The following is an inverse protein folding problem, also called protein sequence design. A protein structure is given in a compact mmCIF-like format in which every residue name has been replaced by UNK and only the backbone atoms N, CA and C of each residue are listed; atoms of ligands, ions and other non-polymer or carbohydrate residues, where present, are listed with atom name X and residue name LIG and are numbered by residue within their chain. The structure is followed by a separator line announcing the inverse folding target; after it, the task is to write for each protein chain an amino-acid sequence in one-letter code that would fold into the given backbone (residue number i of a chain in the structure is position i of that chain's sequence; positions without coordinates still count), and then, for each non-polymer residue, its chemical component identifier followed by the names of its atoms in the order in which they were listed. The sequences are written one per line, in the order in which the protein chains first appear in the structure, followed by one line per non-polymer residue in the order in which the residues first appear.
data_IF_435488155116
#
_entry.id   IF_435488155116
#
_cell.length_a   1.000
_cell.length_b   1.000
_cell.length_c   1.000
_cell.angle_alpha   90.00
_cell.angle_beta   90.00
_cell.angle_gamma   90.00
#
_symmetry.space_group_name_H-M   'P 1'
#
loop_
_entity.id
_entity.type
_entity.pdbx_description
1 polymer ?
#
# COMPACT_ATOMS: atom_id res chain seq x y z
N UNK A 1 17.09 -33.11 27.40
CA UNK A 1 18.16 -31.74 27.08
C UNK A 1 17.27 -30.63 26.71
N UNK A 2 17.59 -29.56 27.23
CA UNK A 2 16.50 -28.42 27.08
C UNK A 2 18.31 -27.04 26.34
N UNK A 3 17.37 -26.82 25.63
CA UNK A 3 18.40 -26.09 24.54
C UNK A 3 17.89 -24.52 25.24
N UNK A 4 18.59 -24.08 26.49
CA UNK A 4 18.64 -22.57 26.83
C UNK A 4 19.02 -21.78 25.79
N UNK A 5 18.18 -20.79 25.25
CA UNK A 5 18.40 -20.27 23.93
C UNK A 5 19.62 -18.64 24.88
N UNK A 6 20.46 -18.59 24.97
CA UNK A 6 20.73 -17.20 25.21
C UNK A 6 20.61 -16.15 24.87
N UNK A 7 20.02 -15.01 25.80
CA UNK A 7 19.76 -14.04 25.62
C UNK A 7 20.45 -12.97 24.82
N UNK A 8 20.74 -12.17 23.59
CA UNK A 8 21.44 -11.33 23.17
C UNK A 8 22.17 -10.09 24.15
N UNK A 9 23.31 -9.76 24.20
CA UNK A 9 23.52 -9.09 24.47
C UNK A 9 23.71 -7.97 24.88
N UNK A 10 23.55 -6.93 25.60
CA UNK A 10 23.08 -5.63 25.63
C UNK A 10 24.07 -4.63 24.68
N UNK A 11 23.94 -4.16 23.87
CA UNK A 11 25.03 -3.44 22.22
C UNK A 11 25.12 -1.84 23.56
N UNK A 12 26.11 -1.36 23.18
CA UNK A 12 26.75 0.30 24.17
C UNK A 12 25.76 1.19 23.83
N UNK A 13 25.70 2.16 24.25
CA UNK A 13 25.06 2.47 23.95
C UNK A 13 25.56 4.28 22.98
N UNK A 14 25.08 4.49 21.47
CA UNK A 14 26.00 4.97 20.70
C UNK A 14 25.44 5.41 19.27
N UNK A 15 25.45 4.29 18.64
CA UNK A 15 24.77 3.59 17.73
C UNK A 15 23.27 3.37 17.44
N UNK A 16 22.47 4.02 17.44
CA UNK A 16 20.83 3.35 17.08
C UNK A 16 20.86 4.13 15.69
N UNK A 17 21.64 3.24 14.71
CA UNK A 17 21.32 3.53 13.43
C UNK A 17 20.00 2.64 13.14
N UNK A 18 18.35 2.98 12.83
CA UNK A 18 17.69 2.68 12.75
C UNK A 18 16.15 2.64 13.78
N UNK A 19 16.55 2.86 14.60
CA UNK A 19 15.32 3.47 15.58
C UNK A 19 14.70 4.47 15.38
N UNK A 20 15.30 6.07 14.49
CA UNK A 20 14.25 6.63 14.27
C UNK A 20 13.44 6.38 13.25
N UNK A 21 13.96 5.20 12.53
CA UNK A 21 12.80 4.83 10.98
C UNK A 21 11.71 4.17 11.85
N UNK A 22 11.72 2.96 12.39
CA UNK A 22 10.62 2.34 13.21
C UNK A 22 9.60 3.55 13.45
N UNK A 23 10.01 4.41 14.55
CA UNK A 23 9.13 5.35 15.36
C UNK A 23 8.68 6.84 14.36
N UNK A 24 9.52 6.96 13.16
CA UNK A 24 8.89 8.41 12.81
C UNK A 24 8.28 7.96 11.21
N UNK A 25 7.02 7.88 11.46
CA UNK A 25 6.05 7.66 10.41
C UNK A 25 6.65 8.71 8.98
N UNK A 26 6.65 10.15 9.24
CA UNK A 26 7.02 10.76 8.14
C UNK A 26 8.40 10.56 7.49
N UNK A 27 9.05 10.48 8.36
CA UNK A 27 10.76 9.57 7.68
C UNK A 27 10.79 8.47 6.90
N UNK A 28 9.45 7.67 7.18
CA UNK A 28 9.51 6.21 6.30
C UNK A 28 8.96 6.61 5.09
N UNK A 29 7.41 7.62 4.95
CA UNK A 29 6.78 7.88 3.86
C UNK A 29 8.06 8.88 2.94
N UNK A 30 8.54 9.48 3.63
CA UNK A 30 9.69 10.39 2.90
C UNK A 30 10.71 9.41 1.85
N UNK A 31 11.24 8.01 2.77
CA UNK A 31 12.03 6.84 2.19
C UNK A 31 11.37 6.45 1.21
N UNK A 32 9.85 5.81 1.56
CA UNK A 32 9.55 5.16 0.42
C UNK A 32 9.89 5.96 -1.16
N UNK A 33 8.79 7.22 -1.02
CA UNK A 33 8.99 8.25 -2.32
C UNK A 33 10.42 8.36 -2.52
N UNK A 34 11.33 8.24 -1.70
CA UNK A 34 12.76 8.45 -2.19
C UNK A 34 12.82 7.44 -3.29
N UNK A 35 12.59 6.02 -2.48
CA UNK A 35 13.22 4.57 -3.14
C UNK A 35 12.33 4.47 -4.16
N UNK A 36 11.46 5.14 -4.16
CA UNK A 36 10.21 4.83 -5.51
C UNK A 36 10.92 5.53 -6.81
N UNK A 37 10.94 6.82 -6.08
CA UNK A 37 11.63 7.88 -7.53
C UNK A 37 13.26 7.34 -7.83
N UNK A 38 13.81 6.68 -6.81
CA UNK A 38 15.71 6.83 -7.02
C UNK A 38 15.88 7.77 -7.00
N UNK A 39 15.68 8.57 -6.09
CA UNK A 39 16.42 9.97 -5.37
C UNK A 39 17.13 9.91 -3.88
N UNK A 40 17.97 10.77 -3.53
CA UNK A 40 18.08 10.63 -2.57
C UNK A 40 17.48 11.75 -1.44
N UNK A 41 17.17 11.29 -0.29
CA UNK A 41 16.57 11.90 0.81
C UNK A 41 16.81 14.02 0.89
N UNK A 42 17.82 13.97 0.37
CA UNK A 42 18.38 15.42 0.67
C UNK A 42 17.67 16.53 -1.15
N UNK A 43 18.13 15.71 -1.90
CA UNK A 43 16.72 15.90 -3.01
C UNK A 43 15.26 16.01 -2.76
N UNK A 44 15.22 15.23 -2.21
CA UNK A 44 13.23 15.15 -1.83
C UNK A 44 13.09 16.53 -0.93
N UNK A 45 13.45 16.63 -0.11
CA UNK A 45 13.66 18.21 0.54
C UNK A 45 13.81 19.42 -0.41
N UNK A 46 13.90 19.71 -1.21
CA UNK A 46 14.39 20.37 -2.24
C UNK A 46 16.19 21.02 -1.85
N UNK A 47 16.99 20.18 -1.66
CA UNK A 47 18.22 20.07 -1.78
C UNK A 47 18.98 19.86 -3.35
N UNK A 48 20.29 20.18 -3.63
CA UNK A 48 20.81 20.68 -4.84
C UNK A 48 20.73 19.35 -5.69
N UNK A 49 20.25 18.18 -5.52
CA UNK A 49 21.00 16.67 -5.86
C UNK A 49 21.80 16.03 -5.19
N UNK A 50 22.14 14.56 -5.56
CA UNK A 50 23.71 14.32 -5.17
C UNK A 50 23.20 12.82 -4.37
N UNK A 51 23.91 11.87 -4.15
CA UNK A 51 24.00 11.19 -3.01
C UNK A 51 24.99 11.31 -2.13
N UNK A 52 24.97 12.14 -1.00
CA UNK A 52 25.32 12.21 0.69
C UNK A 52 25.90 10.71 0.59
N UNK A 53 26.90 10.90 2.02
CA UNK A 53 27.06 9.46 3.25
C UNK A 53 25.60 9.24 3.99
N UNK A 54 25.01 10.63 4.36
CA UNK A 54 23.89 10.36 5.03
C UNK A 54 22.48 9.70 4.59
N UNK A 55 22.35 10.32 3.12
CA UNK A 55 21.82 9.51 2.31
C UNK A 55 21.83 8.63 1.61
N UNK A 56 23.19 7.49 1.54
CA UNK A 56 22.71 6.26 1.41
C UNK A 56 22.59 5.43 2.58
N UNK A 57 23.24 6.14 3.84
CA UNK A 57 22.53 5.45 5.36
C UNK A 57 21.40 5.30 5.19
N UNK A 58 20.69 6.33 4.81
CA UNK A 58 19.42 6.35 5.06
C UNK A 58 18.49 5.59 4.23
N UNK A 59 18.89 5.13 2.80
CA UNK A 59 18.13 4.25 1.65
C UNK A 59 18.88 2.90 2.20
N UNK A 60 19.89 2.25 2.69
CA UNK A 60 20.40 1.44 3.32
C UNK A 60 19.29 0.73 4.31
N UNK A 61 19.21 1.70 5.65
CA UNK A 61 18.59 1.19 6.39
C UNK A 61 17.00 1.21 6.09
N UNK A 62 16.39 2.37 5.24
CA UNK A 62 14.82 2.12 4.53
C UNK A 62 14.90 0.71 3.79
N UNK A 63 15.66 0.60 2.95
CA UNK A 63 15.82 -1.10 2.40
C UNK A 63 15.82 -2.25 2.97
N UNK A 64 17.04 -1.85 4.44
CA UNK A 64 16.30 -3.46 5.37
C UNK A 64 15.35 -3.43 6.27
N UNK A 65 15.05 -2.06 6.51
CA UNK A 65 13.32 -1.71 6.98
C UNK A 65 12.01 -2.36 6.29
N UNK A 66 12.05 -2.12 5.15
CA UNK A 66 11.38 -2.80 3.86
C UNK A 66 11.34 -3.83 3.61
N UNK A 67 12.10 -4.68 3.52
CA UNK A 67 12.48 -6.35 3.64
C UNK A 67 11.94 -6.68 4.76
N UNK A 68 12.00 -6.19 6.33
CA UNK A 68 11.63 -7.06 7.37
C UNK A 68 10.11 -6.26 7.20
N UNK A 69 9.34 -6.07 6.18
CA UNK A 69 7.66 -5.71 6.47
C UNK A 69 7.12 -6.95 5.10
N UNK A 70 6.22 -7.45 5.78
CA UNK A 70 5.51 -7.95 4.94
C UNK A 70 4.77 -7.57 4.14
N UNK A 71 5.05 -8.23 2.85
CA UNK A 71 3.97 -7.84 1.64
C UNK A 71 2.68 -7.73 1.35
N UNK A 72 2.19 -9.00 2.12
CA UNK A 72 0.94 -9.13 1.94
C UNK A 72 0.21 -8.52 3.43
N UNK A 73 0.38 -8.38 4.05
CA UNK A 73 -0.32 -7.46 5.07
C UNK A 73 0.41 -6.60 6.15
N UNK A 74 1.19 -6.20 5.30
CA UNK A 74 2.56 -4.28 6.13
C UNK A 74 2.82 -4.48 7.35
N UNK A 75 2.72 -5.46 8.36
CA UNK A 75 3.52 -5.49 9.51
C UNK A 75 4.90 -6.47 9.55
N UNK A 76 5.40 -5.58 10.65
CA UNK A 76 6.85 -5.99 10.07
C UNK A 76 7.14 -7.57 11.45
N UNK A 77 8.06 -8.16 11.54
CA UNK A 77 8.10 -9.54 12.12
C UNK A 77 8.02 -9.11 13.23
N UNK A 78 8.94 -8.34 13.71
CA UNK A 78 9.22 -7.84 15.43
C UNK A 78 8.33 -7.16 16.13
N UNK A 79 7.14 -6.61 15.09
CA UNK A 79 5.74 -6.37 15.95
C UNK A 79 4.70 -6.99 16.23
N UNK A 80 4.92 -8.41 16.12
CA UNK A 80 4.80 -9.40 15.96
C UNK A 80 4.58 -10.46 17.48
N UNK A 81 5.81 -9.44 18.38
CA UNK A 81 6.19 -10.09 19.47
C UNK A 81 4.72 -10.16 20.58
N UNK A 82 4.42 -11.24 20.63
CA UNK A 82 2.99 -11.41 21.59
C UNK A 82 4.12 -11.27 22.77
N UNK A 83 3.56 -9.86 23.46
CA UNK A 83 3.90 -10.28 25.32
C UNK A 83 3.40 -11.22 26.31
N UNK A 84 3.41 -11.61 26.98
CA UNK A 84 3.00 -12.51 28.23
C UNK A 84 1.73 -13.01 27.96
N UNK A 85 1.29 -14.50 28.61
CA UNK A 85 0.52 -14.92 28.00
C UNK A 85 -0.91 -14.55 28.35
N UNK A 86 -0.88 -13.14 28.74
CA UNK A 86 -2.14 -12.39 29.62
C UNK A 86 -2.49 -11.18 28.50
N UNK A 87 -1.08 -11.21 27.76
CA UNK A 87 -1.32 -9.47 26.86
C UNK A 87 -2.15 -9.83 25.13
N UNK A 88 -2.68 -8.90 25.12
CA UNK A 88 -3.54 -8.83 23.86
C UNK A 88 -2.55 -8.73 22.52
N UNK A 89 -3.15 -9.50 21.18
CA UNK A 89 -2.37 -9.44 19.84
C UNK A 89 -2.57 -7.78 19.36
N UNK A 90 -0.95 -7.69 19.34
CA UNK A 90 -0.38 -6.45 18.41
C UNK A 90 -1.57 -5.81 17.19
N UNK A 91 -2.42 -7.17 16.35
CA UNK A 91 -3.27 -7.00 15.40
C UNK A 91 -3.77 -7.97 15.28
N UNK A 92 -5.27 -7.25 14.89
CA UNK A 92 -6.49 -8.39 14.72
C UNK A 92 -6.34 -8.50 13.22
N UNK A 93 -6.69 -9.33 12.70
CA UNK A 93 -7.34 -9.58 11.65
C UNK A 93 -9.20 -9.50 11.28
N UNK A 94 -9.25 -8.54 10.40
CA UNK A 94 -10.72 -7.63 10.35
C UNK A 94 -10.77 -8.18 8.43
N UNK A 95 -12.95 -8.45 8.51
CA UNK A 95 -12.81 -8.75 7.04
C UNK A 95 -13.62 -7.21 6.43
N UNK A 96 -12.71 -6.62 5.40
CA UNK A 96 -13.78 -5.59 4.94
C UNK A 96 -14.39 -5.69 3.58
N UNK A 97 -16.03 -5.19 3.72
CA UNK A 97 -16.83 -5.09 3.04
C UNK A 97 -16.70 -3.73 1.63
N UNK A 98 -16.00 -4.04 0.43
CA UNK A 98 -15.95 -2.67 -0.36
C UNK A 98 -16.94 -2.45 -0.91
N UNK A 99 -17.98 -1.60 -0.76
CA UNK A 99 -19.19 -1.25 -1.67
C UNK A 99 -19.23 -1.26 -3.12
N UNK A 100 -18.10 -0.85 -3.65
CA UNK A 100 -18.04 -0.35 -5.22
C UNK A 100 -17.66 -1.62 -5.84
N UNK A 101 -17.22 -2.71 -5.02
CA UNK A 101 -16.68 -4.16 -5.74
C UNK A 101 -18.19 -4.87 -5.18
N UNK A 102 -19.00 -4.59 -4.16
CA UNK A 102 -20.17 -5.23 -4.20
C UNK A 102 -21.02 -4.68 -5.38
N UNK A 103 -21.46 -3.75 -5.79
CA UNK A 103 -21.84 -2.97 -6.21
C UNK A 103 -22.02 -3.71 -7.56
N UNK A 104 -20.31 -3.73 -8.24
CA UNK A 104 -20.09 -4.35 -9.34
C UNK A 104 -20.60 -5.93 -9.82
N UNK A 105 -20.49 -6.69 -8.51
CA UNK A 105 -20.85 -7.96 -8.17
C UNK A 105 -22.22 -8.21 -8.25
N UNK A 106 -23.10 -7.40 -7.68
CA UNK A 106 -24.44 -7.34 -7.87
C UNK A 106 -25.06 -7.06 -9.47
N UNK A 107 -24.21 -6.31 -10.04
CA UNK A 107 -24.97 -5.86 -11.26
C UNK A 107 -24.53 -7.26 -12.12
N UNK A 108 -22.93 -7.46 -12.37
CA UNK A 108 -22.48 -8.40 -12.59
C UNK A 108 -23.45 -9.90 -12.92
N UNK A 109 -24.22 -10.27 -11.77
CA UNK A 109 -24.75 -11.49 -11.17
C UNK A 109 -26.15 -11.01 -12.06
N UNK A 110 -26.45 -9.71 -11.86
CA UNK A 110 -27.78 -9.19 -12.54
C UNK A 110 -27.97 -9.57 -14.08
N UNK A 111 -26.86 -9.43 -14.69
CA UNK A 111 -26.54 -9.56 -16.26
C UNK A 111 -26.90 -10.89 -16.69
N UNK A 112 -26.24 -11.55 -15.51
CA UNK A 112 -26.20 -13.03 -15.70
C UNK A 112 -27.41 -13.50 -15.45
N UNK A 113 -28.53 -13.36 -14.41
CA UNK A 113 -29.86 -13.54 -15.07
C UNK A 113 -30.55 -13.46 -16.44
N UNK A 114 -29.94 -12.52 -16.73
CA UNK A 114 -30.74 -11.74 -17.97
C UNK A 114 -30.25 -12.10 -19.30
N UNK A 115 -28.78 -12.01 -19.28
CA UNK A 115 -28.57 -12.13 -21.10
C UNK A 115 -27.77 -14.02 -21.27
N UNK A 116 -27.33 -14.26 -22.44
CA UNK A 116 -26.54 -15.85 -22.52
C UNK A 116 -25.62 -15.70 -22.30
N UNK A 117 -24.41 -16.57 -21.75
CA UNK A 117 -22.94 -16.79 -22.45
C UNK A 117 -22.53 -16.10 -23.16
N UNK A 118 -22.77 -16.21 -24.22
CA UNK A 118 -22.70 -15.54 -25.48
C UNK A 118 -22.53 -13.94 -25.79
N UNK A 119 -24.07 -13.84 -25.21
CA UNK A 119 -23.91 -12.39 -25.41
C UNK A 119 -23.21 -11.37 -24.28
N UNK A 120 -23.14 -12.14 -23.31
CA UNK A 120 -22.07 -11.63 -22.07
C UNK A 120 -20.99 -11.87 -22.54
N UNK A 121 -20.28 -12.67 -23.40
CA UNK A 121 -18.99 -12.14 -23.87
C UNK A 121 -18.01 -11.37 -24.47
N UNK A 122 -16.99 -10.85 -23.33
CA UNK A 122 -16.30 -9.38 -23.68
C UNK A 122 -17.25 -8.37 -23.27
N UNK A 123 -18.30 -8.40 -22.51
CA UNK A 123 -18.91 -7.55 -21.66
C UNK A 123 -17.78 -7.59 -20.36
N UNK A 124 -17.57 -5.79 -19.51
CA UNK A 124 -16.92 -5.34 -18.77
C UNK A 124 -18.08 -4.71 -17.37
N UNK A 125 -18.18 -4.73 -16.76
CA UNK A 125 -18.88 -4.02 -15.50
C UNK A 125 -17.95 -3.14 -15.03
N UNK A 126 -18.26 -2.21 -14.84
CA UNK A 126 -17.44 -0.34 -14.38
C UNK A 126 -17.87 0.56 -13.88
N UNK A 127 -17.87 0.63 -12.51
CA UNK A 127 -18.10 1.67 -11.98
C UNK A 127 -17.12 3.30 -12.84
N UNK A 128 -18.03 3.84 -13.18
CA UNK A 128 -17.65 5.06 -13.64
C UNK A 128 -17.63 6.60 -13.19
N UNK A 129 -17.20 8.13 -12.90
CA UNK A 129 -17.97 8.74 -11.89
C UNK A 129 -19.27 9.23 -12.70
N UNK A 130 -20.02 9.70 -12.06
CA UNK A 130 -21.44 10.49 -12.30
C UNK A 130 -21.31 11.68 -13.30
N UNK A 131 -20.39 12.38 -13.11
CA UNK A 131 -19.99 13.69 -14.20
C UNK A 131 -19.61 13.02 -15.57
N UNK A 132 -18.71 12.00 -15.47
CA UNK A 132 -18.30 11.10 -17.04
C UNK A 132 -19.39 10.58 -17.57
N UNK A 133 -20.35 10.19 -16.96
CA UNK A 133 -21.26 9.52 -17.65
C UNK A 133 -22.22 10.70 -18.01
N UNK A 134 -22.46 11.62 -17.41
CA UNK A 134 -23.08 12.93 -17.70
C UNK A 134 -22.59 13.49 -19.10
N UNK A 135 -21.61 13.43 -19.24
CA UNK A 135 -20.35 14.22 -19.93
C UNK A 135 -20.36 13.22 -21.31
N UNK A 136 -20.28 12.14 -21.49
CA UNK A 136 -20.72 11.03 -22.27
C UNK A 136 -21.95 10.76 -22.75
N UNK A 137 -23.00 11.23 -22.43
CA UNK A 137 -24.12 11.10 -22.74
C UNK A 137 -24.79 12.62 -23.63
N UNK A 138 -24.26 13.73 -22.81
CA UNK A 138 -24.25 15.18 -24.06
C UNK A 138 -23.47 15.11 -25.03
N UNK A 139 -22.19 14.36 -25.22
CA UNK A 139 -21.56 13.98 -26.42
C UNK A 139 -21.79 13.50 -27.50
N UNK A 140 -22.97 12.46 -27.15
CA UNK A 140 -23.62 11.37 -27.69
C UNK A 140 -25.02 12.44 -28.46
N UNK A 141 -25.43 12.69 -27.60
CA UNK A 141 -26.88 13.22 -28.03
C UNK A 141 -26.48 14.80 -29.05
N UNK A 142 -25.64 15.94 -28.68
CA UNK A 142 -24.89 16.78 -29.66
C UNK A 142 -24.10 15.84 -31.11
N UNK A 143 -23.54 14.78 -30.88
CA UNK A 143 -23.45 14.21 -32.15
C UNK A 143 -24.47 13.60 -32.94
N UNK A 144 -25.31 13.39 -32.53
CA UNK A 144 -26.93 13.05 -33.50
C UNK A 144 -27.82 14.18 -33.60
N UNK A 145 -27.64 15.38 -33.12
CA UNK A 145 -28.37 16.38 -34.00
C UNK A 145 -27.28 17.19 -34.83
N UNK A 146 -26.13 17.11 -35.02
CA UNK A 146 -25.26 17.47 -35.83
C UNK A 146 -25.45 16.83 -36.95
N UNK A 147 -26.00 15.36 -37.10
CA UNK A 147 -25.94 14.16 -38.45
C UNK A 147 -27.59 14.25 -39.44
N UNK A 148 -28.34 14.73 -38.72
CA UNK A 148 -29.16 15.58 -39.22
C UNK A 148 -29.69 17.56 -40.15
#
# INVERSE_FOLDING_TARGET
MGHRLEHPVPHPPGHRAGKRLISDERLRTELELCDRWGIPHSQFLGGAGGWTPRDRQKALAYQAYARSVCTQCGTRHDDWDHGGPDEEDAYVAVGQRCVGCQVIADKQADLAKNLSEDEMRGMKVALIPVAVQAAAEAAREANCTTRD
#
